data_IF_818037776769
#
_entry.id   IF_818037776769
#
_cell.length_a   1.000
_cell.length_b   1.000
_cell.length_c   1.000
_cell.angle_alpha   90.00
_cell.angle_beta   90.00
_cell.angle_gamma   90.00
#
_symmetry.space_group_name_H-M   'P 1'
#
loop_
_entity.id
_entity.type
_entity.pdbx_description
1 polymer ?
#
# COMPACT_ATOMS: atom_id res chain seq x y z
N UNK A 1 42.52 32.28 6.21
CA UNK A 1 42.68 33.48 6.80
C UNK A 1 41.84 34.52 5.94
N UNK A 2 41.18 35.90 6.18
CA UNK A 2 40.64 37.01 6.13
C UNK A 2 41.46 38.01 6.19
N UNK A 3 42.14 38.54 4.91
CA UNK A 3 42.91 39.80 5.29
C UNK A 3 41.90 41.14 4.93
N UNK A 4 41.84 42.32 6.21
CA UNK A 4 41.16 43.58 6.06
C UNK A 4 41.78 44.28 6.09
N UNK A 5 42.02 45.05 4.97
CA UNK A 5 42.73 46.11 4.55
C UNK A 5 42.27 47.17 5.07
N UNK A 6 43.35 47.45 6.12
CA UNK A 6 42.47 48.64 6.51
C UNK A 6 43.70 50.57 6.15
N UNK A 7 43.42 50.99 5.72
CA UNK A 7 44.51 52.54 5.37
C UNK A 7 44.00 53.47 6.62
N UNK A 8 45.41 53.62 6.97
CA UNK A 8 45.22 54.53 8.09
C UNK A 8 46.07 56.14 7.82
N UNK A 9 44.59 57.09 7.64
CA UNK A 9 44.83 58.30 6.95
C UNK A 9 45.63 59.24 8.07
N UNK A 10 46.41 59.78 8.18
CA UNK A 10 46.72 61.03 9.11
C UNK A 10 46.70 62.29 8.29
N UNK A 11 47.24 63.60 9.31
CA UNK A 11 46.98 64.50 8.63
C UNK A 11 48.57 65.42 9.56
N UNK A 12 48.99 66.25 8.75
CA UNK A 12 49.99 66.99 9.50
C UNK A 12 49.86 67.83 10.08
N UNK A 13 49.68 68.22 11.76
CA UNK A 13 49.54 69.10 12.79
C UNK A 13 50.41 69.91 12.20
N UNK A 14 50.48 71.39 12.94
CA UNK A 14 51.07 72.14 13.29
C UNK A 14 52.14 72.42 14.27
N UNK A 15 53.38 71.45 14.10
CA UNK A 15 54.28 71.61 15.38
C UNK A 15 55.34 72.42 15.13
N UNK A 16 55.61 73.41 16.03
CA UNK A 16 56.30 74.52 16.31
C UNK A 16 57.50 74.19 17.02
N UNK A 17 58.17 73.04 17.39
CA UNK A 17 59.69 73.04 17.62
C UNK A 17 60.20 71.35 16.99
N UNK A 18 59.73 70.65 16.52
CA UNK A 18 60.13 69.73 15.34
C UNK A 18 59.14 68.65 15.70
N UNK A 19 58.44 68.26 14.75
CA UNK A 19 57.40 66.65 14.55
C UNK A 19 57.81 65.84 15.12
N UNK A 20 57.70 65.71 16.89
CA UNK A 20 57.68 63.65 16.85
C UNK A 20 56.75 63.57 16.62
N UNK A 21 56.46 62.33 15.77
CA UNK A 21 55.25 61.18 15.20
C UNK A 21 54.45 60.85 16.76
N UNK A 22 53.50 61.41 16.67
CA UNK A 22 52.60 61.25 17.72
C UNK A 22 52.86 58.90 18.36
N UNK A 23 53.14 59.07 19.34
CA UNK A 23 53.41 57.81 19.61
C UNK A 23 51.99 56.88 18.83
N UNK A 24 52.26 55.88 17.70
CA UNK A 24 51.30 54.96 16.91
C UNK A 24 50.69 54.11 18.00
N UNK A 25 49.31 54.83 17.90
CA UNK A 25 48.52 54.40 19.03
C UNK A 25 47.74 52.98 18.54
N UNK A 26 48.17 52.09 19.24
CA UNK A 26 47.92 50.76 18.85
C UNK A 26 46.53 50.51 18.75
N UNK A 27 45.56 51.03 17.73
CA UNK A 27 44.46 50.95 18.01
C UNK A 27 43.73 49.43 18.00
N UNK A 28 43.27 48.30 18.43
CA UNK A 28 43.12 47.20 18.75
C UNK A 28 41.47 47.37 18.30
N UNK A 29 41.37 46.78 16.88
CA UNK A 29 40.00 46.94 16.86
C UNK A 29 39.84 45.03 16.47
N UNK A 30 38.79 45.08 17.49
CA UNK A 30 37.67 44.15 18.05
C UNK A 30 37.20 43.71 16.59
N UNK A 31 37.13 42.48 15.92
CA UNK A 31 36.28 42.39 14.69
C UNK A 31 35.51 40.92 14.96
N UNK A 32 34.32 41.31 15.92
CA UNK A 32 33.72 39.78 16.02
C UNK A 32 33.19 39.75 14.51
N UNK A 33 33.61 38.40 14.29
CA UNK A 33 33.12 37.80 13.09
C UNK A 33 31.95 36.83 13.60
N UNK A 34 30.29 36.98 13.29
CA UNK A 34 29.32 36.19 13.41
C UNK A 34 29.02 35.27 12.56
N UNK A 35 29.67 33.77 12.72
CA UNK A 35 29.39 33.10 11.77
C UNK A 35 27.68 32.71 11.49
N UNK A 36 27.00 32.63 10.80
CA UNK A 36 25.48 31.88 10.69
C UNK A 36 25.66 30.38 11.15
N UNK A 37 24.69 30.06 11.33
CA UNK A 37 24.59 28.73 12.15
C UNK A 37 23.08 27.68 11.57
N UNK A 38 23.13 26.73 10.21
CA UNK A 38 21.94 26.37 10.06
C UNK A 38 21.19 25.78 10.97
N UNK A 39 19.86 25.81 11.25
CA UNK A 39 18.83 26.12 11.47
C UNK A 39 17.61 24.92 10.93
N UNK A 40 17.36 23.46 11.20
CA UNK A 40 16.31 22.98 10.52
C UNK A 40 15.37 23.02 11.91
N UNK A 41 13.68 22.96 10.90
CA UNK A 41 12.64 22.78 11.47
C UNK A 41 12.00 21.67 10.35
N UNK A 42 11.47 21.18 10.94
CA UNK A 42 10.62 19.64 10.52
C UNK A 42 9.25 19.80 10.84
N UNK A 43 8.72 19.43 9.28
CA UNK A 43 7.12 19.15 9.50
C UNK A 43 7.29 17.38 8.92
N UNK A 44 5.83 17.02 9.40
CA UNK A 44 5.30 15.62 8.84
C UNK A 44 3.98 16.04 8.47
N UNK A 45 3.06 14.98 7.49
CA UNK A 45 1.90 14.76 7.33
C UNK A 45 1.30 14.98 8.81
N UNK A 46 0.11 15.60 9.06
CA UNK A 46 -0.85 14.94 9.95
C UNK A 46 -1.99 13.66 9.41
N UNK A 47 -2.46 13.36 10.71
CA UNK A 47 -3.57 12.31 9.97
C UNK A 47 -3.02 10.86 9.06
N UNK A 48 -1.89 10.41 9.10
CA UNK A 48 -1.16 9.60 9.06
C UNK A 48 -1.89 7.93 9.40
N UNK A 49 -3.22 7.98 8.90
CA UNK A 49 -4.03 6.67 8.85
C UNK A 49 -3.66 5.43 7.68
N UNK A 50 -3.65 4.24 7.74
CA UNK A 50 -3.27 3.21 6.81
C UNK A 50 -4.15 2.17 7.29
N UNK A 51 -4.42 1.11 6.42
CA UNK A 51 -5.21 -0.34 6.78
C UNK A 51 -3.84 -1.17 7.10
N UNK A 52 -4.21 -2.10 7.97
CA UNK A 52 -3.11 -3.35 7.69
C UNK A 52 -2.68 -4.05 6.46
N UNK A 53 -1.80 -3.91 6.03
CA UNK A 53 -1.46 -5.03 4.78
C UNK A 53 -0.65 -3.90 3.39
N UNK A 54 -0.88 -2.80 3.70
CA UNK A 54 -0.87 -1.63 3.18
C UNK A 54 0.83 -1.09 3.31
N UNK A 55 1.16 0.02 2.23
CA UNK A 55 1.77 0.79 2.02
C UNK A 55 1.64 2.32 2.43
N UNK A 56 1.52 3.04 3.47
CA UNK A 56 1.49 4.48 3.65
C UNK A 56 2.95 5.18 3.70
N UNK A 57 2.12 6.08 2.78
CA UNK A 57 3.25 7.27 2.25
C UNK A 57 3.19 8.37 3.34
N UNK A 58 4.28 8.21 4.16
CA UNK A 58 4.28 10.10 4.96
C UNK A 58 5.50 10.96 4.39
N UNK A 59 4.69 12.23 4.31
CA UNK A 59 5.20 13.59 3.69
C UNK A 59 6.08 14.27 4.52
N UNK A 60 6.83 14.56 4.53
CA UNK A 60 7.59 15.45 5.68
C UNK A 60 8.85 17.13 4.84
N UNK A 61 8.69 17.58 4.90
CA UNK A 61 9.39 18.70 5.17
C UNK A 61 10.55 19.15 5.79
N UNK A 62 11.84 19.65 5.46
CA UNK A 62 12.48 20.30 6.57
C UNK A 62 13.01 21.38 5.65
N UNK A 63 12.77 22.52 6.01
CA UNK A 63 13.98 24.03 5.75
C UNK A 63 14.07 24.55 6.60
N UNK A 64 15.44 25.16 6.23
CA UNK A 64 16.78 25.45 6.84
C UNK A 64 16.18 27.12 7.45
N UNK A 65 15.92 27.38 8.16
CA UNK A 65 15.58 28.63 9.02
C UNK A 65 16.71 29.38 9.46
N UNK A 66 18.32 28.74 9.79
CA UNK A 66 19.28 29.46 9.75
C UNK A 66 19.90 30.55 8.81
N UNK A 67 21.15 31.27 9.12
CA UNK A 67 21.80 32.28 8.62
C UNK A 67 22.77 31.50 6.94
N UNK A 68 22.87 30.16 7.69
CA UNK A 68 24.34 29.86 6.89
C UNK A 68 23.42 27.82 6.54
N UNK A 69 24.00 27.68 5.67
CA UNK A 69 23.65 26.24 5.15
C UNK A 69 23.64 25.06 5.58
N UNK A 70 23.07 24.05 5.23
CA UNK A 70 23.38 22.70 6.09
C UNK A 70 23.46 21.38 5.06
N UNK A 71 24.63 21.17 5.18
CA UNK A 71 25.13 19.67 5.01
C UNK A 71 24.54 18.63 5.14
N UNK A 72 25.18 17.56 4.02
CA UNK A 72 24.66 16.02 4.27
C UNK A 72 23.02 15.74 4.79
N UNK A 73 22.49 16.73 4.27
CA UNK A 73 21.10 16.16 4.85
C UNK A 73 20.45 14.76 4.86
N UNK A 74 19.95 14.28 6.09
CA UNK A 74 19.79 13.08 5.90
C UNK A 74 18.55 12.68 6.96
N UNK A 75 17.94 11.81 6.57
CA UNK A 75 16.52 11.58 7.19
C UNK A 75 16.49 9.96 7.15
N UNK A 76 15.74 9.90 8.38
CA UNK A 76 16.00 8.09 9.09
C UNK A 76 14.62 8.51 9.95
N UNK A 77 13.99 7.59 9.57
CA UNK A 77 12.77 6.78 10.64
C UNK A 77 13.02 5.94 11.48
N UNK A 78 12.78 6.20 12.76
CA UNK A 78 13.20 5.47 14.23
C UNK A 78 11.87 4.82 14.63
N UNK A 79 12.13 3.21 15.51
CA UNK A 79 11.13 3.41 15.90
C UNK A 79 11.34 1.94 16.86
N UNK A 80 10.23 2.02 17.98
CA UNK A 80 10.76 0.68 19.19
C UNK A 80 10.41 -0.16 19.02
N UNK A 81 9.52 -0.32 17.73
CA UNK A 81 9.46 -1.29 16.99
C UNK A 81 10.08 -2.45 16.18
N UNK A 82 10.68 -3.36 16.41
CA UNK A 82 11.56 -3.95 15.72
C UNK A 82 10.73 -5.06 14.59
N UNK A 83 9.67 -4.87 13.96
CA UNK A 83 8.91 -5.26 12.76
C UNK A 83 8.56 -3.97 11.99
N UNK A 84 8.81 -3.06 12.42
CA UNK A 84 8.61 -1.76 11.41
C UNK A 84 9.33 -1.85 10.28
N UNK A 85 8.77 -1.99 9.06
CA UNK A 85 9.94 -2.03 7.62
C UNK A 85 9.42 -0.29 7.09
N UNK A 86 10.64 0.12 6.95
CA UNK A 86 10.06 1.65 6.03
C UNK A 86 11.16 1.85 5.32
N UNK A 87 10.85 2.86 4.24
CA UNK A 87 12.16 3.31 3.01
C UNK A 87 11.92 4.98 2.91
N UNK A 88 12.50 5.12 3.66
CA UNK A 88 12.81 6.83 3.60
C UNK A 88 13.32 6.93 2.20
N UNK A 89 12.32 8.00 0.73
CA UNK A 89 12.86 8.52 -0.16
C UNK A 89 12.94 10.01 -0.07
N UNK A 90 14.47 10.29 -0.36
CA UNK A 90 14.48 11.54 -0.14
C UNK A 90 14.44 11.93 -1.89
N UNK A 91 14.02 12.58 -2.40
CA UNK A 91 14.22 13.22 -3.72
C UNK A 91 15.28 14.13 -4.28
N UNK A 92 16.58 13.21 -4.83
CA UNK A 92 18.25 13.83 -5.07
C UNK A 92 18.56 13.90 -3.78
N UNK A 93 20.24 13.40 -3.73
CA UNK A 93 21.13 13.77 -2.84
C UNK A 93 20.96 14.85 -2.51
N UNK A 94 20.38 15.51 -1.71
CA UNK A 94 20.75 17.04 -0.86
C UNK A 94 21.68 17.15 -0.64
N UNK A 95 23.27 16.84 -1.26
CA UNK A 95 24.52 17.77 -0.49
C UNK A 95 24.42 18.76 0.35
N UNK A 96 23.42 19.87 0.02
CA UNK A 96 23.66 21.22 0.62
C UNK A 96 21.79 22.11 0.11
N UNK A 97 21.26 22.56 1.75
CA UNK A 97 20.36 23.23 1.90
C UNK A 97 20.77 24.44 2.28
N UNK A 98 20.73 25.55 1.55
CA UNK A 98 20.96 27.02 1.52
C UNK A 98 19.68 27.55 2.76
N UNK A 99 20.28 28.90 3.33
CA UNK A 99 18.79 29.28 4.17
C UNK A 99 17.95 29.71 3.36
N UNK A 100 16.64 29.01 4.01
CA UNK A 100 15.46 29.34 4.30
C UNK A 100 14.46 28.44 2.68
N UNK A 101 15.90 27.24 2.39
CA UNK A 101 15.09 26.40 1.02
C UNK A 101 14.97 25.44 2.11
N UNK A 102 13.85 25.02 1.36
CA UNK A 102 12.78 23.61 2.12
C UNK A 102 13.13 22.37 0.83
N UNK A 103 13.81 21.31 1.45
CA UNK A 103 13.68 20.32 1.39
C UNK A 103 11.78 19.13 1.60
N UNK A 104 11.52 18.70 0.69
CA UNK A 104 10.60 17.72 0.98
C UNK A 104 10.69 16.43 -0.03
N UNK A 105 10.11 15.38 0.77
CA UNK A 105 10.48 14.01 1.18
C UNK A 105 9.06 13.18 1.42
N UNK A 106 9.20 11.77 1.57
CA UNK A 106 8.25 11.29 1.98
C UNK A 106 9.07 9.51 2.04
N UNK A 107 8.42 9.28 3.20
CA UNK A 107 8.62 7.71 4.24
C UNK A 107 7.67 6.78 3.95
N UNK A 108 8.15 5.73 2.48
CA UNK A 108 7.19 4.86 2.49
C UNK A 108 7.21 3.28 3.87
N UNK A 109 6.04 3.21 4.75
CA UNK A 109 6.15 2.68 5.78
C UNK A 109 5.23 1.41 5.29
N UNK A 110 5.41 0.38 5.38
CA UNK A 110 4.56 -1.10 5.02
C UNK A 110 4.08 -1.69 6.41
N UNK A 111 2.61 -1.63 6.25
CA UNK A 111 2.18 -1.44 7.62
C UNK A 111 1.98 -3.26 7.64
N UNK A 112 2.08 -3.95 6.94
CA UNK A 112 2.05 -5.40 6.43
C UNK A 112 3.11 -5.89 7.96
N UNK A 113 3.96 -5.31 8.21
CA UNK A 113 4.80 -5.74 9.30
C UNK A 113 4.60 -5.46 10.66
N UNK A 114 3.00 -4.29 11.13
CA UNK A 114 2.52 -3.58 12.04
C UNK A 114 1.02 -4.27 12.11
N UNK A 115 0.54 -4.81 13.20
CA UNK A 115 -0.97 -5.19 13.30
C UNK A 115 -1.61 -3.96 13.21
N UNK A 116 -3.31 -4.17 13.64
CA UNK A 116 -3.94 -2.68 14.02
C UNK A 116 -3.77 -1.94 15.65
N UNK A 117 -3.88 -0.64 15.46
CA UNK A 117 -3.41 0.11 16.77
C UNK A 117 -2.42 1.28 15.95
N UNK A 118 -2.20 1.86 17.65
CA UNK A 118 -1.90 3.36 17.62
C UNK A 118 -0.24 3.20 17.55
N UNK A 119 0.55 3.57 16.73
CA UNK A 119 1.98 4.08 17.33
C UNK A 119 2.52 5.15 16.91
N UNK A 120 3.66 5.72 17.55
CA UNK A 120 4.56 6.45 17.72
C UNK A 120 5.64 6.16 16.73
N UNK A 121 6.13 7.10 16.04
CA UNK A 121 7.45 6.71 15.12
C UNK A 121 8.13 8.46 15.33
N UNK A 122 9.42 8.34 15.22
CA UNK A 122 10.12 9.57 15.16
C UNK A 122 11.34 9.21 13.65
N UNK A 123 10.87 10.53 13.02
CA UNK A 123 12.02 11.33 12.26
C UNK A 123 12.93 11.96 12.45
N UNK A 124 14.00 11.25 12.62
CA UNK A 124 15.17 11.73 12.94
C UNK A 124 16.50 12.44 11.04
N UNK A 125 16.38 13.96 11.53
CA UNK A 125 17.35 14.40 10.40
C UNK A 125 18.58 14.65 10.44
N UNK A 126 19.49 13.95 10.17
CA UNK A 126 20.79 14.50 10.46
C UNK A 126 21.67 15.78 9.45
N UNK A 127 22.27 16.44 9.52
CA UNK A 127 23.24 17.00 8.98
C UNK A 127 24.16 18.05 9.34
N UNK A 128 25.22 18.37 9.38
CA UNK A 128 26.85 19.09 9.27
C UNK A 128 26.93 20.78 8.87
N UNK A 129 27.20 21.08 9.98
CA UNK A 129 27.64 22.76 9.50
C UNK A 129 28.55 23.07 8.44
N UNK A 130 28.73 24.45 8.51
CA UNK A 130 29.77 25.01 7.79
C UNK A 130 31.44 24.55 8.47
N UNK A 131 31.14 24.18 10.08
CA UNK A 131 32.35 23.88 10.48
C UNK A 131 32.76 22.50 10.86
N UNK A 132 31.89 21.52 9.90
CA UNK A 132 32.30 19.92 9.93
C UNK A 132 31.12 19.63 11.57
N UNK A 133 30.65 20.42 12.05
CA UNK A 133 30.00 19.84 13.15
C UNK A 133 28.49 19.05 12.79
N UNK A 134 28.39 17.97 13.37
CA UNK A 134 27.04 17.30 13.13
C UNK A 134 26.08 17.36 13.94
N UNK A 135 24.76 17.65 13.62
CA UNK A 135 23.42 18.07 14.35
C UNK A 135 22.48 16.98 14.01
N UNK A 136 21.62 16.68 14.56
CA UNK A 136 20.11 15.99 14.56
C UNK A 136 18.91 16.12 15.31
N UNK A 137 18.28 16.59 14.72
CA UNK A 137 16.61 17.15 14.29
C UNK A 137 15.91 16.06 14.61
N UNK A 138 14.43 16.01 15.42
CA UNK A 138 14.16 15.03 15.31
C UNK A 138 12.19 15.45 15.65
N UNK A 139 11.26 15.00 15.21
CA UNK A 139 10.43 14.72 15.35
C UNK A 139 9.40 14.12 15.13
N UNK A 140 8.30 13.85 16.44
CA UNK A 140 7.35 12.74 16.26
C UNK A 140 6.20 12.75 15.55
N UNK A 141 6.07 11.45 15.29
CA UNK A 141 4.14 11.59 14.50
C UNK A 141 3.53 10.44 14.91
N UNK A 142 2.27 10.06 14.89
CA UNK A 142 1.57 8.99 15.14
C UNK A 142 1.18 8.47 14.09
N UNK A 143 1.03 7.39 13.77
CA UNK A 143 0.17 6.65 12.99
C UNK A 143 -0.66 5.63 13.20
N UNK A 144 -1.76 5.44 13.04
CA UNK A 144 -3.33 4.68 12.68
C UNK A 144 -3.07 3.60 11.94
N UNK A 145 -3.25 2.32 12.32
CA UNK A 145 -3.52 1.39 11.52
C UNK A 145 -4.73 0.84 11.95
N UNK A 146 -6.09 0.95 10.82
CA UNK A 146 -6.56 -0.01 10.94
C UNK A 146 -6.91 -1.22 10.66
N UNK A 147 -7.92 -1.87 10.92
CA UNK A 147 -8.24 -3.97 9.96
C UNK A 147 -8.28 -3.31 8.68
N UNK A 148 -7.64 -4.38 8.32
CA UNK A 148 -7.98 -3.89 6.80
C UNK A 148 -9.47 -4.41 6.38
N UNK A 149 -9.28 -3.28 5.35
CA UNK A 149 -11.12 -3.43 4.84
C UNK A 149 -11.10 -4.34 3.56
N UNK A 150 -9.85 -5.20 3.43
CA UNK A 150 -10.08 -6.43 2.58
C UNK A 150 -11.27 -7.24 3.72
N UNK A 151 -12.34 -7.13 2.88
CA UNK A 151 -13.09 -8.65 3.64
C UNK A 151 -12.37 -9.64 3.33
N UNK A 152 -12.16 -10.43 4.66
CA UNK A 152 -11.31 -12.04 4.86
C UNK A 152 -11.63 -12.61 3.84
N UNK A 153 -10.51 -13.69 3.20
CA UNK A 153 -11.61 -14.63 2.61
C UNK A 153 -12.52 -15.49 3.35
N UNK A 154 -12.95 -15.51 4.30
CA UNK A 154 -13.97 -15.58 4.93
C UNK A 154 -15.35 -15.19 5.42
N UNK A 155 -14.92 -13.51 5.19
CA UNK A 155 -16.13 -12.84 4.91
C UNK A 155 -16.77 -12.48 3.67
N UNK A 156 -15.25 -13.05 2.71
CA UNK A 156 -16.17 -13.35 0.94
C UNK A 156 -16.78 -14.67 1.17
N UNK A 157 -16.62 -15.58 1.16
CA UNK A 157 -16.70 -16.67 1.65
C UNK A 157 -18.66 -16.45 2.34
N UNK A 158 -18.80 -15.91 3.20
CA UNK A 158 -19.77 -15.59 4.20
C UNK A 158 -20.97 -14.62 2.86
N UNK A 159 -21.05 -13.74 2.41
CA UNK A 159 -21.44 -13.31 1.68
C UNK A 159 -21.95 -13.83 -0.06
N UNK A 160 -20.68 -14.30 0.17
CA UNK A 160 -21.35 -15.44 -1.32
C UNK A 160 -22.27 -16.88 -1.35
N UNK A 161 -21.69 -17.10 -0.26
CA UNK A 161 -22.85 -18.27 0.81
C UNK A 161 -23.98 -17.92 0.69
N UNK A 162 -24.52 -16.65 1.34
CA UNK A 162 -25.81 -16.02 1.35
C UNK A 162 -26.66 -15.80 0.42
N UNK A 163 -25.73 -15.63 -0.69
CA UNK A 163 -26.26 -15.22 -2.01
C UNK A 163 -26.55 -16.81 -2.64
N UNK A 164 -25.57 -17.68 -2.90
CA UNK A 164 -26.00 -19.00 -2.54
C UNK A 164 -27.08 -19.45 -2.24
N UNK A 165 -27.41 -19.23 -1.11
CA UNK A 165 -28.92 -19.65 -0.36
C UNK A 165 -30.04 -18.65 -0.57
N UNK A 166 -29.64 -17.64 -1.36
CA UNK A 166 -30.74 -17.05 -1.52
C UNK A 166 -31.48 -17.36 -3.16
N UNK A 167 -30.47 -18.26 -3.77
CA UNK A 167 -30.41 -18.77 -5.24
C UNK A 167 -31.68 -19.70 -4.98
N UNK A 168 -30.92 -20.49 -3.85
CA UNK A 168 -32.07 -22.00 -3.57
C UNK A 168 -33.60 -21.48 -3.17
N UNK A 169 -33.62 -20.22 -2.69
CA UNK A 169 -35.19 -19.82 -2.45
C UNK A 169 -35.98 -19.66 -3.62
N UNK A 170 -35.35 -19.59 -4.85
CA UNK A 170 -35.80 -19.04 -6.07
C UNK A 170 -35.60 -20.05 -7.12
N UNK A 171 -35.55 -21.10 -6.60
CA UNK A 171 -35.20 -22.46 -7.40
C UNK A 171 -34.26 -22.44 -8.31
N UNK A 172 -33.43 -21.25 -8.32
CA UNK A 172 -32.21 -21.42 -9.24
C UNK A 172 -30.83 -22.59 -8.59
N UNK A 173 -31.09 -23.26 -8.95
CA UNK A 173 -30.26 -24.78 -7.94
C UNK A 173 -28.49 -24.92 -8.99
N UNK A 174 -28.76 -24.24 -10.05
CA UNK A 174 -27.65 -24.15 -10.67
C UNK A 174 -26.55 -22.63 -10.51
N UNK A 175 -27.35 -21.69 -10.13
CA UNK A 175 -26.82 -20.56 -9.72
C UNK A 175 -26.30 -20.85 -8.24
N UNK A 176 -26.73 -21.37 -7.05
CA UNK A 176 -26.83 -21.91 -6.25
C UNK A 176 -25.64 -22.60 -6.20
N UNK A 177 -25.80 -23.68 -7.08
CA UNK A 177 -24.40 -24.89 -7.23
C UNK A 177 -23.00 -23.60 -7.37
N UNK A 178 -22.91 -22.85 -7.99
CA UNK A 178 -21.81 -21.77 -8.39
C UNK A 178 -21.79 -20.98 -7.32
N UNK A 179 -22.16 -20.11 -6.59
CA UNK A 179 -21.90 -19.73 -5.68
C UNK A 179 -21.50 -20.37 -4.45
N UNK A 180 -21.90 -21.32 -4.06
CA UNK A 180 -21.71 -22.45 -3.18
C UNK A 180 -19.95 -23.05 -3.57
N UNK A 181 -19.58 -23.07 -4.92
CA UNK A 181 -18.15 -23.66 -5.18
C UNK A 181 -17.22 -22.47 -4.93
N UNK A 182 -17.86 -21.09 -5.58
CA UNK A 182 -17.02 -20.39 -4.79
C UNK A 182 -16.71 -19.89 -3.76
N UNK A 183 -17.66 -19.92 -2.33
CA UNK A 183 -17.46 -19.97 -1.05
C UNK A 183 -16.95 -20.42 -0.54
N UNK A 184 -16.95 -22.42 -1.20
CA UNK A 184 -16.18 -23.13 -0.64
C UNK A 184 -14.77 -23.09 -0.90
N UNK A 185 -14.30 -22.76 -2.46
CA UNK A 185 -12.88 -22.17 -2.37
C UNK A 185 -12.36 -20.82 -1.39
N UNK A 186 -13.47 -19.50 -1.13
CA UNK A 186 -12.71 -18.95 -0.21
C UNK A 186 -12.48 -19.46 1.50
N UNK A 187 -13.65 -20.19 1.58
CA UNK A 187 -13.13 -20.90 2.76
C UNK A 187 -12.71 -22.03 3.07
N UNK A 188 -11.75 -22.89 2.32
CA UNK A 188 -10.32 -23.27 2.02
C UNK A 188 -9.02 -21.97 1.96
N UNK A 189 -9.59 -21.29 1.20
CA UNK A 189 -8.07 -19.76 1.33
C UNK A 189 -7.96 -19.31 2.91
N UNK A 190 -8.81 -19.13 3.39
CA UNK A 190 -9.49 -18.71 4.77
C UNK A 190 -9.16 -19.79 6.03
N UNK A 191 -8.71 -21.04 5.23
CA UNK A 191 -8.29 -22.39 6.68
C UNK A 191 -10.15 -22.75 7.36
N UNK A 192 -11.10 -22.38 6.64
CA UNK A 192 -12.41 -22.65 7.64
C UNK A 192 -12.76 -23.83 7.13
N UNK A 193 -12.39 -25.00 7.49
CA UNK A 193 -12.50 -26.59 6.34
C UNK A 193 -14.04 -27.05 7.09
N UNK A 194 -14.46 -26.26 8.70
CA UNK A 194 -16.05 -26.31 8.69
C UNK A 194 -16.92 -25.94 7.77
N UNK A 195 -16.66 -24.33 7.33
CA UNK A 195 -17.36 -23.77 6.70
C UNK A 195 -17.34 -24.37 4.78
N UNK A 196 -16.14 -24.90 4.68
CA UNK A 196 -16.26 -25.50 3.38
C UNK A 196 -16.93 -26.81 3.46
N UNK A 197 -16.80 -27.36 4.06
CA UNK A 197 -17.77 -29.04 4.63
C UNK A 197 -19.37 -28.39 3.93
N UNK A 198 -19.61 -27.65 4.70
CA UNK A 198 -21.20 -26.70 4.43
C UNK A 198 -21.61 -26.93 2.98
N UNK A 199 -20.44 -25.88 2.81
CA UNK A 199 -20.64 -25.62 0.95
C UNK A 199 -20.69 -26.99 0.24
N UNK A 200 -19.98 -27.75 0.81
CA UNK A 200 -20.10 -28.83 -0.09
C UNK A 200 -21.55 -29.92 0.13
N UNK A 201 -22.03 -29.69 1.28
CA UNK A 201 -23.14 -30.89 1.46
C UNK A 201 -24.63 -29.73 1.21
N UNK A 202 -24.12 -28.54 0.38
CA UNK A 202 -25.02 -27.43 0.09
C UNK A 202 -25.07 -27.66 -1.49
N UNK A 203 -24.01 -27.88 -2.58
CA UNK A 203 -23.88 -28.64 -3.26
C UNK A 203 -24.17 -29.87 -3.87
N UNK A 204 -24.01 -30.46 -2.72
CA UNK A 204 -24.92 -32.23 -3.14
C UNK A 204 -25.85 -32.05 -2.82
N UNK A 205 -26.78 -31.65 -2.28
CA UNK A 205 -27.94 -30.87 -1.99
C UNK A 205 -28.88 -30.41 -2.91
N UNK A 206 -28.65 -29.42 -3.73
CA UNK A 206 -28.59 -28.94 -4.94
C UNK A 206 -28.64 -29.94 -6.01
N UNK A 207 -27.93 -30.20 -6.11
CA UNK A 207 -27.63 -31.37 -7.37
C UNK A 207 -28.50 -32.41 -7.51
N UNK A 208 -29.13 -32.85 -6.27
CA UNK A 208 -30.41 -33.91 -5.91
C UNK A 208 -31.60 -33.08 -6.42
N UNK A 209 -31.64 -31.82 -5.92
CA UNK A 209 -32.76 -31.32 -6.21
C UNK A 209 -32.64 -30.82 -7.72
N UNK A 210 -32.18 -30.86 -8.12
CA UNK A 210 -31.72 -30.40 -10.09
C UNK A 210 -32.04 -31.45 -10.74
N UNK A 211 -31.30 -32.67 -10.24
CA UNK A 211 -31.93 -34.27 -10.99
C UNK A 211 -33.61 -34.46 -10.74
N UNK A 212 -34.16 -34.32 -9.37
CA UNK A 212 -35.18 -34.75 -9.22
C UNK A 212 -36.50 -33.55 -10.12
N UNK A 213 -36.20 -32.29 -10.46
CA UNK A 213 -36.70 -31.42 -11.06
C UNK A 213 -36.60 -31.54 -12.33
N UNK A 214 -35.63 -32.78 -13.07
CA UNK A 214 -35.58 -32.87 -14.71
C UNK A 214 -36.58 -34.74 -14.89
N UNK A 215 -36.33 -35.41 -13.86
CA UNK A 215 -37.32 -36.47 -13.79
C UNK A 215 -38.39 -36.49 -13.60
N UNK A 216 -39.07 -36.92 -14.90
CA UNK A 216 -41.14 -36.51 -14.09
C UNK A 216 -41.03 -37.41 -13.61
N UNK A 217 -42.66 -36.99 -12.34
CA UNK A 217 -42.82 -37.94 -11.57
C UNK A 217 -43.80 -39.20 -12.12
N UNK A 218 -43.52 -40.04 -11.42
CA UNK A 218 -44.32 -41.49 -12.56
C UNK A 218 -45.33 -41.04 -12.68
N UNK A 219 -46.28 -40.72 -13.51
CA UNK A 219 -48.03 -41.19 -13.26
C UNK A 219 -48.51 -42.55 -13.28
N UNK A 220 -48.77 -42.47 -12.42
CA UNK A 220 -50.15 -43.58 -11.80
C UNK A 220 -50.64 -44.39 -13.21
N UNK A 221 -50.24 -45.64 -13.11
CA UNK A 221 -51.42 -46.74 -14.47
C UNK A 221 -52.37 -46.00 -14.59
N UNK A 222 -51.98 -45.65 -15.83
CA UNK A 222 -53.48 -45.64 -17.00
C UNK A 222 -53.09 -45.88 -17.57
N UNK A 223 -53.64 -47.42 -18.50
CA UNK A 223 -53.63 -48.50 -19.69
C UNK A 223 -53.18 -47.65 -20.54
N UNK A 224 -53.73 -46.18 -20.79
CA UNK A 224 -53.31 -45.48 -22.24
C UNK A 224 -52.40 -44.97 -22.50
N UNK A 225 -51.23 -44.66 -21.55
CA UNK A 225 -50.01 -44.43 -21.70
C UNK A 225 -49.05 -45.41 -22.28
N UNK A 226 -48.83 -46.80 -22.44
CA UNK A 226 -47.98 -47.61 -23.05
C UNK A 226 -48.16 -47.15 -24.53
N UNK A 227 -49.72 -46.79 -25.07
CA UNK A 227 -49.84 -46.55 -26.30
C UNK A 227 -49.00 -45.81 -26.60
N UNK A 228 -48.78 -44.80 -26.01
CA UNK A 228 -48.41 -43.16 -26.36
C UNK A 228 -46.77 -43.02 -26.20
N UNK A 229 -46.30 -44.37 -25.34
CA UNK A 229 -45.28 -44.30 -25.23
C UNK A 229 -44.11 -45.32 -26.23
N UNK A 230 -45.14 -45.82 -26.55
CA UNK A 230 -44.98 -46.80 -27.90
C UNK A 230 -44.88 -45.88 -29.20
N UNK A 231 -45.90 -44.66 -29.40
CA UNK A 231 -45.48 -43.81 -30.08
C UNK A 231 -44.47 -42.87 -30.74
N UNK A 232 -43.53 -42.40 -29.37
CA UNK A 232 -42.59 -41.61 -29.40
C UNK A 232 -41.40 -42.45 -29.04
N UNK A 233 -40.92 -43.87 -28.85
CA UNK A 233 -39.93 -44.12 -29.08
C UNK A 233 -39.53 -44.62 -30.42
N UNK A 234 -41.04 -45.09 -31.20
CA UNK A 234 -40.72 -45.43 -32.66
C UNK A 234 -40.19 -44.17 -33.63
N UNK A 235 -40.16 -43.14 -33.22
CA UNK A 235 -39.71 -41.67 -33.59
C UNK A 235 -38.22 -42.00 -33.64
N UNK A 236 -37.87 -41.91 -32.57
CA UNK A 236 -36.09 -41.35 -31.75
C UNK A 236 -35.21 -42.57 -32.23
N UNK A 237 -36.18 -44.17 -32.92
CA UNK A 237 -35.06 -45.02 -33.43
C UNK A 237 -35.00 -44.32 -35.07
N UNK A 238 -35.79 -43.86 -35.77
CA UNK A 238 -36.02 -43.96 -37.14
C UNK A 238 -35.34 -42.50 -37.28
N UNK A 239 -34.63 -41.68 -36.39
CA UNK A 239 -33.69 -40.56 -36.63
C UNK A 239 -32.43 -41.15 -36.38
N UNK A 240 -32.06 -42.19 -35.46
CA UNK A 240 -30.63 -42.67 -35.17
C UNK A 240 -30.27 -43.96 -36.59
N UNK A 241 -31.43 -44.10 -37.17
CA UNK A 241 -31.47 -45.48 -37.91
C UNK A 241 -30.42 -43.93 -39.60
N UNK A 242 -31.55 -43.05 -39.64
CA UNK A 242 -30.77 -42.24 -40.39
C UNK A 242 -29.03 -41.43 -40.39
N UNK A 243 -29.16 -41.50 -38.72
CA UNK A 243 -27.56 -40.53 -38.87
C UNK A 243 -26.50 -41.62 -38.27
N UNK A 244 -26.79 -42.94 -38.74
CA UNK A 244 -25.67 -44.75 -38.19
C UNK A 244 -25.45 -44.83 -39.95
N UNK A 245 -26.57 -44.56 -40.87
CA UNK A 245 -26.66 -44.65 -42.16
C UNK A 245 -25.36 -43.68 -42.99
N UNK A 246 -25.00 -42.46 -42.76
CA UNK A 246 -24.61 -41.82 -43.62
C UNK A 246 -23.07 -41.50 -42.83
N UNK A 247 -22.43 -41.74 -41.90
CA UNK A 247 -21.24 -42.03 -40.84
C UNK A 247 -20.46 -43.66 -41.83
N UNK A 248 -20.90 -44.64 -41.83
CA UNK A 248 -20.50 -45.47 -42.77
C UNK A 248 -20.39 -45.79 -43.50
N UNK A 249 -20.49 -44.74 -44.84
CA UNK A 249 -19.95 -44.77 -46.29
C UNK A 249 -19.05 -43.37 -46.50
N UNK A 250 -18.37 -43.22 -45.55
CA UNK A 250 -17.14 -42.14 -45.80
C UNK A 250 -15.89 -43.19 -45.09
N UNK A 251 -16.15 -44.12 -44.98
CA UNK A 251 -15.09 -44.71 -44.25
C UNK A 251 -14.02 -45.59 -45.29
N UNK A 252 -14.80 -46.31 -46.26
CA UNK A 252 -14.21 -47.09 -47.11
C UNK A 252 -13.88 -46.67 -48.66
N UNK A 253 -13.50 -45.27 -48.85
CA UNK A 253 -13.10 -44.71 -49.92
C UNK A 253 -10.99 -43.93 -49.81
N UNK A 254 -10.81 -44.54 -48.82
CA UNK A 254 -9.09 -43.94 -48.30
C UNK A 254 -8.40 -45.77 -47.89
N UNK A 255 -8.25 -46.79 -48.63
CA UNK A 255 -7.10 -47.43 -48.75
C UNK A 255 -7.29 -48.21 -50.15
#
# INVERSE_FOLDING_TARGET
TYYIPFVITGKRGPCPQGCHPWRGEVVTLSLNVIHGLPALSLSVSSDNVAAEGETLNVDFSVRNLGSAPAYNVKAEVKSDYSSLVSQVNIPGDVDTLEPNDTLEGSVAIFTSSLGEGEYELRLDVSFVDTKGTQYVKQKTFSLSILPSQQASFEQQGDDTYEEGVALLETDDFKGAIMLFSQAKQLYVLSENDDKAAQCEQKIDDAYQQLEMALTPEPVEDNEYYLLLVGLFTGAAAAFLGLTAGMIRRRGSANK
#
